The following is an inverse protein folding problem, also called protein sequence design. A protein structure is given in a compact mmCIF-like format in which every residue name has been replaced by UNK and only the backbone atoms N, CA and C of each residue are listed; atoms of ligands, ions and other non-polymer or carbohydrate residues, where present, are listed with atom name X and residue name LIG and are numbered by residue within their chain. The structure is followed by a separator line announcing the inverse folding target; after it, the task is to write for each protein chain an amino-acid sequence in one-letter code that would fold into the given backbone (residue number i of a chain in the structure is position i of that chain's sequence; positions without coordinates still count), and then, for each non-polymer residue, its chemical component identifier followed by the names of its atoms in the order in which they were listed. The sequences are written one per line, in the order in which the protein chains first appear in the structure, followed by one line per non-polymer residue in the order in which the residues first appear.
data_IF_157490048733
#
_entry.id   IF_157490048733
#
_cell.length_a   1.000
_cell.length_b   1.000
_cell.length_c   1.000
_cell.angle_alpha   90.00
_cell.angle_beta   90.00
_cell.angle_gamma   90.00
#
_symmetry.space_group_name_H-M   'P 1'
#
loop_
_entity.id
_entity.type
_entity.pdbx_description
1 polymer ?
#
# COMPACT_ATOMS: atom_id res chain seq x y z
N UNK A 1 -11.68 10.93 7.73
CA UNK A 1 -10.46 11.11 8.99
C UNK A 1 -11.52 11.44 10.25
N UNK A 2 -12.11 11.75 10.15
CA UNK A 2 -13.22 12.20 11.94
C UNK A 2 -14.26 10.72 12.02
N UNK A 3 -14.24 9.57 11.10
CA UNK A 3 -15.67 8.37 11.29
C UNK A 3 -14.38 7.39 11.95
N UNK A 4 -13.13 7.63 11.29
CA UNK A 4 -11.79 6.80 12.12
C UNK A 4 -11.56 7.20 13.23
N UNK A 5 -10.88 8.51 13.84
CA UNK A 5 -10.81 9.49 14.79
C UNK A 5 -12.12 8.66 15.74
N UNK A 6 -13.56 8.98 15.52
CA UNK A 6 -14.46 8.41 16.82
C UNK A 6 -14.65 7.17 16.87
N UNK A 7 -13.71 6.02 15.95
CA UNK A 7 -13.95 4.98 16.10
C UNK A 7 -12.92 4.40 17.21
N UNK A 8 -11.33 4.93 17.28
CA UNK A 8 -10.75 4.72 17.88
C UNK A 8 -11.25 5.21 18.92
N UNK A 9 -11.77 6.55 19.22
CA UNK A 9 -12.03 6.77 20.74
C UNK A 9 -13.08 6.05 20.98
N UNK A 10 -14.15 5.43 20.58
CA UNK A 10 -15.09 4.76 21.35
C UNK A 10 -14.31 3.13 21.62
N UNK A 11 -13.26 2.68 20.81
CA UNK A 11 -12.41 2.17 21.20
C UNK A 11 -11.46 2.08 22.48
N UNK A 12 -11.35 3.20 23.28
CA UNK A 12 -10.49 3.72 23.72
C UNK A 12 -8.77 3.83 23.74
N UNK A 13 -8.66 3.80 22.61
CA UNK A 13 -7.21 4.09 21.58
C UNK A 13 -6.66 4.74 21.76
N UNK A 14 -5.79 5.48 22.52
CA UNK A 14 -5.13 6.45 22.41
C UNK A 14 -3.97 6.60 20.64
N UNK A 15 -4.12 7.75 20.17
CA UNK A 15 -3.53 8.04 19.23
C UNK A 15 -2.52 9.54 19.43
N UNK A 16 -1.34 8.66 19.40
CA UNK A 16 -0.28 10.07 19.32
C UNK A 16 0.38 10.31 17.58
N UNK A 17 0.38 11.36 17.77
CA UNK A 17 1.43 11.62 16.47
C UNK A 17 2.98 12.62 16.81
N UNK A 18 4.10 11.25 16.28
CA UNK A 18 5.50 12.15 16.67
C UNK A 18 6.03 10.81 16.05
N UNK A 19 7.23 11.03 15.50
CA UNK A 19 8.32 9.79 15.60
C UNK A 19 8.75 9.05 17.21
N UNK A 20 8.21 7.70 16.51
CA UNK A 20 8.60 6.62 17.49
C UNK A 20 9.67 6.15 17.38
N UNK A 21 10.29 5.98 19.40
CA UNK A 21 11.67 5.70 18.92
C UNK A 21 11.52 4.58 20.39
N UNK A 22 11.96 3.71 20.29
CA UNK A 22 12.68 2.28 20.88
C UNK A 22 13.75 2.39 21.49
N UNK A 23 14.20 2.72 22.32
CA UNK A 23 14.95 2.68 23.27
C UNK A 23 16.32 0.94 23.61
N UNK A 24 17.20 1.10 23.73
CA UNK A 24 17.95 -0.35 23.97
C UNK A 24 17.23 -1.25 25.30
N UNK A 25 16.96 -0.04 26.35
CA UNK A 25 16.33 -0.67 27.48
C UNK A 25 14.94 -0.65 27.21
N UNK A 26 14.10 -0.81 26.49
CA UNK A 26 12.80 -1.61 26.22
C UNK A 26 11.72 0.16 26.34
N UNK A 27 12.52 1.02 26.55
CA UNK A 27 11.66 2.29 26.34
C UNK A 27 11.17 2.88 25.11
N UNK A 28 9.89 3.16 25.16
CA UNK A 28 9.05 3.81 24.11
C UNK A 28 8.98 5.51 23.92
N UNK A 29 9.18 6.27 23.30
CA UNK A 29 9.04 7.61 23.29
C UNK A 29 7.95 7.69 21.85
N UNK A 30 7.19 8.53 21.69
CA UNK A 30 6.81 9.09 20.40
C UNK A 30 7.05 11.14 20.82
N UNK A 31 7.65 11.28 19.50
CA UNK A 31 8.13 13.00 19.58
C UNK A 31 8.83 13.04 21.35
N UNK A 32 8.46 13.95 21.99
CA UNK A 32 9.38 13.88 23.74
C UNK A 32 7.98 13.29 24.27
N UNK A 33 7.10 12.61 24.36
CA UNK A 33 6.67 12.00 25.51
C UNK A 33 7.01 10.55 25.71
N UNK A 34 7.62 10.02 26.84
CA UNK A 34 7.59 8.99 26.80
C UNK A 34 5.85 7.88 27.18
N UNK A 35 6.06 6.97 26.76
CA UNK A 35 5.09 6.18 26.71
C UNK A 35 4.62 5.06 27.56
N UNK A 36 3.59 4.98 28.79
CA UNK A 36 3.41 3.92 29.43
C UNK A 36 4.29 2.63 29.70
N UNK A 37 4.20 2.18 30.45
CA UNK A 37 5.04 0.52 30.17
C UNK A 37 3.97 -0.48 29.76
N UNK A 38 4.30 -0.91 28.70
CA UNK A 38 3.27 -1.80 27.63
C UNK A 38 3.58 -3.15 27.80
N UNK A 39 2.30 -3.95 27.31
CA UNK A 39 2.98 -5.81 27.56
C UNK A 39 3.46 -6.33 26.15
N UNK A 40 3.00 -5.41 24.94
CA UNK A 40 3.55 -5.60 23.60
C UNK A 40 4.18 -4.74 22.71
N UNK A 41 4.40 -4.77 21.94
CA UNK A 41 4.22 -3.60 20.58
C UNK A 41 4.17 -4.31 19.53
N UNK A 42 3.37 -4.52 18.43
CA UNK A 42 2.96 -4.10 17.33
C UNK A 42 3.35 -3.15 16.31
N UNK A 43 4.40 -3.61 15.22
CA UNK A 43 5.00 -2.58 14.46
C UNK A 43 4.29 -2.56 13.20
N UNK A 44 3.59 -1.61 12.69
CA UNK A 44 3.10 -1.73 11.36
C UNK A 44 4.10 -0.17 10.55
N UNK A 45 5.04 -0.55 10.33
CA UNK A 45 5.74 1.09 9.93
C UNK A 45 6.12 1.21 8.50
N UNK A 46 5.07 0.35 7.37
CA UNK A 46 5.14 0.49 5.60
C UNK A 46 6.33 -0.03 5.87
N UNK A 47 6.84 -0.65 4.39
CA UNK A 47 7.85 -1.38 3.81
C UNK A 47 8.79 -0.42 3.04
N UNK A 48 10.25 -0.26 4.03
CA UNK A 48 10.94 0.52 2.70
C UNK A 48 11.67 0.06 1.48
N UNK A 49 12.34 0.55 0.69
CA UNK A 49 12.53 -0.09 -0.25
C UNK A 49 13.50 -1.27 0.09
N UNK A 50 13.87 -2.40 -0.58
CA UNK A 50 15.07 -3.31 0.21
C UNK A 50 15.94 -2.79 -0.96
N UNK A 51 17.57 -3.71 -0.66
CA UNK A 51 18.36 -3.28 -0.57
C UNK A 51 19.10 -4.14 -2.05
N UNK A 52 18.30 -4.85 -2.75
CA UNK A 52 18.72 -5.62 -3.21
C UNK A 52 19.01 -4.82 -4.59
N UNK A 53 17.76 -3.84 -5.21
CA UNK A 53 17.74 -3.43 -6.47
C UNK A 53 18.81 -2.59 -7.00
N UNK A 54 18.84 -1.80 -5.68
CA UNK A 54 20.29 -0.89 -5.84
C UNK A 54 21.58 -1.67 -6.06
N UNK A 55 21.58 -2.60 -5.07
CA UNK A 55 22.75 -4.01 -5.20
C UNK A 55 22.84 -4.61 -6.93
N UNK A 56 21.65 -4.79 -7.32
CA UNK A 56 21.55 -5.64 -8.51
C UNK A 56 22.35 -4.31 -9.79
N UNK A 57 22.15 -2.85 -9.21
CA UNK A 57 22.46 -2.02 -10.19
C UNK A 57 21.23 -1.31 -11.09
N UNK A 58 20.15 -1.51 -10.54
CA UNK A 58 18.93 -0.83 -11.29
C UNK A 58 18.72 0.13 -11.02
N UNK A 59 18.29 1.55 -11.81
CA UNK A 59 17.87 2.14 -11.42
C UNK A 59 16.77 2.88 -10.20
N UNK A 60 17.35 3.71 -9.36
CA UNK A 60 16.35 3.51 -7.59
C UNK A 60 16.40 4.86 -7.40
N UNK A 61 15.38 5.46 -6.79
CA UNK A 61 15.24 6.86 -6.26
C UNK A 61 16.21 7.07 -5.23
N UNK A 62 15.85 8.40 -4.90
CA UNK A 62 16.60 8.33 -3.18
C UNK A 62 15.89 7.83 -1.95
N UNK A 63 15.06 6.96 -2.02
CA UNK A 63 14.25 6.10 -0.87
C UNK A 63 14.95 4.54 -1.24
N UNK A 64 15.03 4.07 -2.80
CA UNK A 64 16.27 2.95 -2.77
C UNK A 64 14.54 2.43 -3.86
N UNK A 65 13.92 2.80 -4.60
CA UNK A 65 12.51 1.91 -5.13
C UNK A 65 12.49 2.34 -6.11
N UNK A 66 12.92 1.29 -7.01
CA UNK A 66 13.00 0.96 -8.49
C UNK A 66 12.05 2.20 -9.10
N UNK A 67 13.11 3.16 -10.21
CA UNK A 67 12.43 4.33 -11.03
C UNK A 67 11.59 3.78 -12.50
N UNK A 68 10.65 3.96 -12.49
CA UNK A 68 9.28 2.67 -13.45
C UNK A 68 8.59 4.07 -14.37
N UNK A 69 8.41 3.61 -15.48
CA UNK A 69 7.27 4.67 -16.77
C UNK A 69 6.00 4.38 -16.13
N UNK A 70 5.20 4.68 -17.24
CA UNK A 70 3.99 4.22 -16.80
C UNK A 70 3.53 3.05 -17.54
N UNK A 71 4.18 2.55 -18.68
CA UNK A 71 4.15 1.25 -18.97
C UNK A 71 4.99 0.08 -17.82
N UNK A 72 5.45 0.66 -16.61
CA UNK A 72 6.76 -0.57 -15.96
C UNK A 72 7.30 -0.70 -16.14
N UNK A 73 7.64 -0.25 -17.38
CA UNK A 73 9.14 -0.65 -17.37
C UNK A 73 9.93 0.64 -16.91
N UNK A 74 11.04 -0.21 -16.42
CA UNK A 74 12.80 0.23 -15.87
C UNK A 74 12.99 1.55 -16.28
N UNK A 75 13.75 2.35 -15.93
CA UNK A 75 13.87 3.60 -16.66
C UNK A 75 15.11 3.36 -17.00
N UNK A 76 16.04 3.27 -18.22
CA UNK A 76 16.87 2.64 -19.19
C UNK A 76 17.18 1.56 -19.17
N UNK A 77 16.25 0.90 -18.92
CA UNK A 77 16.27 -0.87 -19.12
C UNK A 77 14.72 -1.28 -19.41
N UNK A 78 14.53 -1.09 -20.98
CA UNK A 78 12.98 -1.20 -21.45
C UNK A 78 12.50 -3.06 -21.25
N UNK A 79 14.02 -3.71 -21.38
CA UNK A 79 13.49 -5.06 -21.12
C UNK A 79 13.38 -6.14 -19.69
N UNK A 80 13.15 -4.73 -18.40
CA UNK A 80 12.52 -5.28 -17.24
C UNK A 80 11.83 -4.23 -17.16
N UNK A 81 10.54 -4.89 -16.18
CA UNK A 81 9.22 -4.78 -15.48
C UNK A 81 9.71 -4.91 -14.09
N UNK A 82 9.01 -3.47 -13.44
CA UNK A 82 8.91 -3.85 -12.00
C UNK A 82 7.34 -3.01 -11.59
N UNK A 83 6.43 -3.63 -10.73
CA UNK A 83 5.15 -2.81 -10.27
C UNK A 83 4.98 -3.20 -8.57
N UNK A 84 4.05 -2.86 -7.98
CA UNK A 84 4.02 -3.00 -6.61
C UNK A 84 4.86 -2.27 -5.75
N UNK A 85 5.31 -2.67 -4.56
CA UNK A 85 5.98 -1.83 -3.44
C UNK A 85 7.47 -1.77 -3.94
N UNK A 86 7.89 -2.43 -4.29
CA UNK A 86 9.44 -1.86 -4.61
C UNK A 86 9.66 -1.47 -5.76
N UNK A 87 8.35 -0.79 -6.71
CA UNK A 87 8.68 -0.28 -7.62
C UNK A 87 7.78 1.90 -7.38
N UNK A 88 8.72 2.61 -8.11
CA UNK A 88 8.04 4.14 -7.81
C UNK A 88 7.99 4.57 -9.08
N UNK A 89 6.78 4.87 -9.46
CA UNK A 89 6.28 5.77 -10.38
C UNK A 89 6.97 6.89 -11.06
N UNK A 90 8.00 7.58 -12.15
CA UNK A 90 8.75 8.96 -12.29
C UNK A 90 7.56 9.74 -12.73
N UNK A 91 6.76 9.73 -13.31
CA UNK A 91 5.63 10.54 -13.83
C UNK A 91 4.62 11.17 -13.24
N UNK A 92 3.79 10.16 -12.37
CA UNK A 92 2.80 10.51 -11.58
C UNK A 92 3.19 9.51 -9.47
N UNK A 93 3.07 10.74 -8.72
CA UNK A 93 2.84 9.95 -7.54
C UNK A 93 1.88 9.14 -7.23
N UNK A 94 2.21 7.93 -7.01
CA UNK A 94 1.33 6.48 -6.59
C UNK A 94 2.36 6.31 -5.40
N UNK A 95 0.96 6.26 -4.29
CA UNK A 95 1.24 5.74 -2.94
C UNK A 95 1.67 4.17 -3.23
N UNK A 96 2.27 3.53 -2.19
CA UNK A 96 2.96 2.15 -1.93
C UNK A 96 1.47 1.67 -1.15
N UNK A 97 1.01 0.73 -1.93
CA UNK A 97 -0.57 0.27 -1.47
C UNK A 97 -0.80 -1.46 -2.37
N UNK A 98 -1.40 -2.21 -1.23
CA UNK A 98 -1.83 -3.64 -1.88
C UNK A 98 -2.67 -3.11 -3.35
N UNK A 99 -3.10 -2.21 -3.18
CA UNK A 99 -4.18 -2.32 -4.26
C UNK A 99 -3.88 -1.10 -5.45
N UNK A 100 -2.72 -0.43 -5.39
CA UNK A 100 -2.28 -0.33 -6.72
C UNK A 100 -1.16 -1.10 -7.41
N UNK A 101 -0.73 -2.15 -6.33
CA UNK A 101 -0.02 -3.62 -6.19
C UNK A 101 -0.73 -4.16 -7.71
N UNK A 102 -2.07 -4.79 -6.80
CA UNK A 102 -2.97 -5.74 -7.68
C UNK A 102 -3.50 -5.20 -8.46
N UNK A 103 -4.07 -3.98 -8.65
CA UNK A 103 -4.18 -3.34 -10.51
C UNK A 103 -3.23 -3.39 -11.04
N UNK A 104 -2.09 -2.72 -10.96
CA UNK A 104 -0.50 -2.87 -11.92
C UNK A 104 -0.29 -4.20 -12.12
N UNK A 105 -0.59 -5.01 -11.99
CA UNK A 105 0.10 -6.34 -12.13
C UNK A 105 -0.55 -7.68 -13.17
N UNK A 106 -1.92 -7.18 -13.64
CA UNK A 106 -2.54 -6.98 -14.92
C UNK A 106 -1.93 -6.66 -16.23
N UNK A 107 -1.53 -5.29 -16.14
CA UNK A 107 -0.62 -4.40 -16.66
C UNK A 107 0.66 -4.60 -16.88
N UNK A 108 0.94 -5.05 -16.12
CA UNK A 108 2.66 -5.75 -16.24
C UNK A 108 2.76 -7.14 -16.52
N UNK A 109 1.69 -7.95 -16.39
CA UNK A 109 1.84 -9.50 -17.37
C UNK A 109 1.33 -9.09 -18.58
N UNK A 110 0.42 -8.30 -19.15
CA UNK A 110 0.58 -7.65 -20.22
C UNK A 110 1.28 -7.09 -21.23
N UNK A 111 2.34 -6.57 -20.63
CA UNK A 111 3.59 -6.26 -21.19
C UNK A 111 4.61 -6.74 -21.22
N UNK A 112 4.67 -7.70 -20.20
CA UNK A 112 5.54 -8.42 -19.95
C UNK A 112 5.53 -10.03 -21.80
N UNK A 113 4.31 -10.28 -21.92
CA UNK A 113 3.52 -10.82 -22.99
C UNK A 113 4.08 -10.44 -24.65
N UNK A 114 3.70 -8.85 -24.34
CA UNK A 114 4.00 -8.25 -25.84
C UNK A 114 5.30 -8.04 -25.70
N UNK A 115 6.10 -7.74 -24.95
CA UNK A 115 8.01 -7.79 -24.86
C UNK A 115 8.24 -8.96 -25.55
N UNK A 116 7.94 -9.86 -25.32
CA UNK A 116 8.09 -11.40 -25.53
C UNK A 116 8.11 -11.75 -26.64
N UNK A 117 6.89 -11.46 -27.21
CA UNK A 117 6.26 -11.06 -28.52
C UNK A 117 7.14 -10.43 -29.79
N UNK A 118 7.60 -9.67 -29.11
CA UNK A 118 8.73 -8.06 -30.10
C UNK A 118 7.69 -7.35 -30.10
N UNK A 119 6.96 -6.61 -29.56
CA UNK A 119 5.89 -5.81 -29.58
C UNK A 119 5.95 -4.29 -28.82
N UNK A 120 6.26 -3.54 -29.53
CA UNK A 120 6.24 -1.90 -28.83
C UNK A 120 5.17 -1.20 -27.88
N UNK A 121 3.83 -1.74 -28.55
CA UNK A 121 2.70 -1.33 -28.18
C UNK A 121 2.46 -1.13 -26.65
N UNK A 122 3.01 -0.92 -25.51
CA UNK A 122 2.90 -0.74 -24.21
C UNK A 122 1.61 -0.45 -24.02
N UNK A 123 1.16 -1.17 -22.96
CA UNK A 123 -0.11 -0.80 -21.93
C UNK A 123 0.47 -0.04 -20.87
N UNK A 124 -0.76 1.13 -20.57
CA UNK A 124 0.03 2.16 -19.30
C UNK A 124 -0.62 2.00 -17.86
N UNK A 125 -0.14 1.44 -16.55
CA UNK A 125 -1.41 2.07 -15.49
C UNK A 125 -1.39 3.30 -15.26
N UNK A 126 -3.19 3.26 -15.27
CA UNK A 126 -3.37 4.58 -14.91
C UNK A 126 -3.99 4.60 -13.09
N UNK A 127 -3.34 5.04 -12.45
CA UNK A 127 -3.58 4.96 -10.68
C UNK A 127 -5.00 5.63 -10.57
N UNK A 128 -5.58 5.42 -9.36
CA UNK A 128 -6.70 5.68 -8.80
C UNK A 128 -6.06 7.16 -8.69
N UNK A 129 -7.11 8.38 -8.85
CA UNK A 129 -6.84 10.01 -8.58
C UNK A 129 -7.28 10.44 -6.99
N UNK A 130 -8.60 9.16 -6.11
CA UNK A 130 -8.56 9.50 -5.18
C UNK A 130 -8.52 7.70 -4.34
N UNK A 131 -8.33 7.72 -3.13
CA UNK A 131 -7.89 6.64 -2.65
C UNK A 131 -9.47 6.00 -1.68
N UNK A 132 -9.76 4.56 -2.38
CA UNK A 132 -10.95 4.12 -1.49
C UNK A 132 -10.76 3.43 -0.34
N UNK A 133 -10.97 2.99 0.52
CA UNK A 133 -10.65 2.26 1.55
C UNK A 133 -11.52 1.77 2.10
N UNK A 134 -11.77 0.31 2.16
CA UNK A 134 -12.75 -0.34 3.35
C UNK A 134 -11.76 -0.88 4.46
N UNK A 135 -12.26 -0.37 5.69
CA UNK A 135 -11.81 -1.19 6.71
C UNK A 135 -12.87 -1.63 7.91
N UNK A 136 -12.11 -3.04 8.18
CA UNK A 136 -13.08 -3.81 9.51
C UNK A 136 -12.16 -3.20 10.96
N UNK A 137 -13.62 -2.62 11.54
CA UNK A 137 -13.11 -2.17 12.69
C UNK A 137 -13.35 -3.92 13.89
N UNK A 138 -13.16 -4.61 13.64
CA UNK A 138 -12.95 -5.69 14.36
C UNK A 138 -14.29 -5.91 15.55
N UNK A 139 -15.59 -5.17 15.66
CA UNK A 139 -16.43 -5.32 16.26
C UNK A 139 -17.72 -5.26 15.54
N UNK A 140 -17.96 -6.14 14.18
CA UNK A 140 -19.04 -6.45 13.78
C UNK A 140 -19.22 -5.00 12.69
N UNK A 141 -18.55 -4.06 12.24
CA UNK A 141 -18.85 -3.28 11.40
C UNK A 141 -17.89 -2.86 10.25
N UNK A 142 -17.48 -2.01 9.11
CA UNK A 142 -16.60 -1.43 8.64
C UNK A 142 -17.05 -0.05 8.14
N UNK A 143 -15.72 0.72 7.92
CA UNK A 143 -15.39 1.64 7.52
C UNK A 143 -14.98 1.76 6.19
N UNK A 144 -15.86 2.75 5.41
CA UNK A 144 -15.74 3.41 4.04
C UNK A 144 -15.04 4.56 4.53
N UNK A 145 -13.96 4.83 3.20
CA UNK A 145 -13.49 5.98 3.60
C UNK A 145 -13.26 6.67 2.26
N UNK A 146 -13.56 7.29 1.14
CA UNK A 146 -13.40 7.99 0.07
C UNK A 146 -13.17 9.77 0.05
N UNK A 147 -12.26 10.20 -0.21
CA UNK A 147 -11.53 11.73 0.18
C UNK A 147 -12.09 11.80 0.74
N UNK A 148 -12.96 12.57 1.24
CA UNK A 148 -13.14 13.57 2.65
C UNK A 148 -14.67 12.82 2.95
N UNK A 149 -15.42 11.89 2.22
CA UNK A 149 -16.61 11.20 2.86
C UNK A 149 -16.36 9.88 3.50
N UNK A 150 -16.69 9.57 4.47
CA UNK A 150 -16.72 8.61 5.80
C UNK A 150 -17.99 8.06 6.50
N UNK A 151 -18.39 6.84 6.18
CA UNK A 151 -19.27 6.05 6.48
C UNK A 151 -19.22 4.86 7.68
N UNK A 152 -19.92 4.60 8.49
CA UNK A 152 -19.56 3.26 9.63
C UNK A 152 -20.85 2.69 9.29
N UNK A 153 -20.74 1.58 9.11
CA UNK A 153 -22.56 0.79 8.61
C UNK A 153 -21.97 -0.84 9.18
N UNK A 154 -22.85 -1.71 9.36
CA UNK A 154 -22.61 -2.81 9.64
C UNK A 154 -22.93 -3.71 8.35
N UNK A 155 -23.30 -3.36 7.24
CA UNK A 155 -23.92 -3.85 5.81
C UNK A 155 -22.66 -3.50 5.33
N UNK A 156 -21.63 -2.51 5.15
CA UNK A 156 -20.43 -2.75 4.99
C UNK A 156 -18.79 -3.42 4.79
N UNK A 157 -19.69 -4.37 6.33
CA UNK A 157 -18.67 -5.80 6.21
C UNK A 157 -19.25 -6.57 5.52
N UNK A 158 -20.54 -6.53 5.14
CA UNK A 158 -20.83 -7.84 4.43
C UNK A 158 -20.03 -7.46 2.78
N UNK A 159 -20.14 -6.24 2.24
CA UNK A 159 -19.77 -5.82 1.25
C UNK A 159 -18.46 -6.30 1.15
N UNK A 160 -17.41 -5.83 1.93
CA UNK A 160 -16.68 -6.18 2.08
C UNK A 160 -16.00 -7.56 2.02
N UNK A 161 -16.30 -8.54 3.10
CA UNK A 161 -16.50 -10.05 2.97
C UNK A 161 -16.66 -10.55 1.01
N UNK A 162 -17.53 -9.83 0.99
CA UNK A 162 -18.00 -10.33 -0.82
C UNK A 162 -17.09 -9.92 -1.58
N UNK A 163 -16.76 -8.41 -1.60
CA UNK A 163 -15.62 -8.04 -2.54
C UNK A 163 -13.97 -9.02 -2.20
N UNK A 164 -13.94 -8.79 -1.27
CA UNK A 164 -12.64 -9.80 -0.73
C UNK A 164 -12.47 -11.29 -1.67
N UNK A 165 -13.63 -11.61 -0.99
CA UNK A 165 -13.98 -13.39 -1.92
C UNK A 165 -13.94 -13.28 -3.57
N UNK A 166 -14.68 -12.21 -3.92
CA UNK A 166 -14.77 -12.01 -5.35
C UNK A 166 -13.39 -12.24 -5.78
N UNK A 167 -12.45 -11.32 -5.65
CA UNK A 167 -11.42 -10.61 -5.33
C UNK A 167 -10.26 -12.16 -5.53
N UNK A 168 -10.22 -12.93 -4.31
CA UNK A 168 -9.43 -13.70 -4.21
C UNK A 168 -10.11 -14.84 -5.20
N UNK A 169 -10.85 -14.99 -5.68
CA UNK A 169 -11.41 -16.02 -6.60
C UNK A 169 -11.23 -16.18 -7.92
N UNK A 170 -10.90 -14.58 -8.34
CA UNK A 170 -10.19 -14.77 -9.58
C UNK A 170 -8.53 -15.20 -9.37
N UNK A 171 -7.80 -15.35 -8.59
CA UNK A 171 -6.50 -15.86 -8.44
C UNK A 171 -7.03 -17.33 -8.05
N UNK A 172 -7.44 -17.89 -7.68
CA UNK A 172 -7.45 -19.22 -6.96
C UNK A 172 -7.73 -20.75 -8.37
N UNK A 173 -7.68 -20.25 -9.34
CA UNK A 173 -7.46 -21.07 -10.35
C UNK A 173 -8.83 -22.09 -10.61
N UNK A 174 -9.65 -21.72 -10.30
CA UNK A 174 -11.64 -22.35 -10.36
C UNK A 174 -12.26 -21.95 -11.62
#
# INVERSE_FOLDING_TARGET
RRVVERELESQKITVLTGEAQLDDDGALTVGDKAIEPFDAILAAVGSGAPSWPRESGLPVDEDGFIRVGPTQQVEGLPQILAAGDVARRTDVRVRHSGVHAVYAGPVLATNLRRLIAGRSDLATYSPFGKDFYLFNTCRGTSILSYGAFGLKARWLRRLKDWLDRRWIARFSGR
#
